data_IF_434044729737
#
_entry.id   IF_434044729737
#
_cell.length_a   1.000
_cell.length_b   1.000
_cell.length_c   1.000
_cell.angle_alpha   90.00
_cell.angle_beta   90.00
_cell.angle_gamma   90.00
#
_symmetry.space_group_name_H-M   'P 1'
#
loop_
_entity.id
_entity.type
_entity.pdbx_description
1 polymer ?
#
# COMPACT_ATOMS: atom_id res chain seq x y z
N UNK A 1 -15.43 21.21 -20.04
CA UNK A 1 -16.19 21.46 -17.94
C UNK A 1 -14.79 20.53 -17.38
N UNK A 2 -14.61 20.95 -16.27
CA UNK A 2 -13.20 19.95 -15.27
C UNK A 2 -14.06 19.12 -14.38
N UNK A 3 -14.18 17.74 -14.85
CA UNK A 3 -14.86 17.03 -14.11
C UNK A 3 -14.15 16.97 -13.13
N UNK A 4 -15.31 17.82 -11.81
CA UNK A 4 -14.87 17.21 -10.31
C UNK A 4 -14.45 16.21 -10.25
N UNK A 5 -13.76 15.40 -9.51
CA UNK A 5 -13.69 14.17 -9.21
C UNK A 5 -14.28 14.06 -7.67
N UNK A 6 -15.22 13.03 -7.70
CA UNK A 6 -15.64 13.05 -6.32
C UNK A 6 -14.96 12.87 -5.01
N UNK A 7 -15.41 12.91 -4.13
CA UNK A 7 -14.81 12.18 -2.69
C UNK A 7 -14.69 10.58 -2.65
N UNK A 8 -13.44 10.02 -2.13
CA UNK A 8 -13.19 9.18 -2.40
C UNK A 8 -14.36 7.76 -1.72
N UNK A 9 -14.82 8.39 -0.47
CA UNK A 9 -15.61 7.38 -0.14
C UNK A 9 -16.62 7.38 -1.28
N UNK A 10 -17.63 8.24 -1.92
CA UNK A 10 -18.40 8.93 -2.91
C UNK A 10 -17.96 7.88 -4.32
N UNK A 11 -17.05 7.56 -4.43
CA UNK A 11 -16.19 6.75 -5.54
C UNK A 11 -16.21 5.54 -5.13
N UNK A 12 -15.81 5.07 -4.27
CA UNK A 12 -16.56 3.51 -4.10
C UNK A 12 -17.61 3.45 -3.81
N UNK A 13 -18.71 3.92 -3.29
CA UNK A 13 -19.81 3.86 -3.46
C UNK A 13 -20.30 3.58 -4.74
N UNK A 14 -20.00 4.78 -5.65
CA UNK A 14 -20.36 4.16 -7.18
C UNK A 14 -19.65 2.67 -7.66
N UNK A 15 -18.46 2.57 -7.02
CA UNK A 15 -17.66 1.06 -7.75
C UNK A 15 -18.30 0.22 -7.04
N UNK A 16 -18.63 0.32 -5.76
CA UNK A 16 -19.64 -1.27 -5.24
C UNK A 16 -21.46 -1.34 -6.01
N UNK A 17 -21.65 0.14 -6.79
CA UNK A 17 -23.19 -0.17 -7.22
C UNK A 17 -22.52 -0.77 -8.75
N UNK A 18 -21.83 -0.19 -9.19
CA UNK A 18 -21.01 -0.88 -10.26
C UNK A 18 -20.84 -2.81 -9.88
N UNK A 19 -19.91 -2.80 -9.07
CA UNK A 19 -19.66 -3.74 -8.56
C UNK A 19 -21.08 -4.98 -9.02
N UNK A 20 -22.30 -4.67 -7.93
CA UNK A 20 -23.52 -4.94 -8.06
C UNK A 20 -24.18 -5.31 -9.52
N UNK A 21 -24.15 -4.61 -10.12
CA UNK A 21 -24.80 -4.82 -11.52
C UNK A 21 -23.69 -5.32 -12.62
N UNK A 22 -22.26 -5.49 -12.18
CA UNK A 22 -21.33 -6.42 -12.89
C UNK A 22 -22.17 -7.84 -12.17
N UNK A 23 -22.83 -8.58 -11.00
CA UNK A 23 -22.96 -9.73 -10.55
C UNK A 23 -24.66 -9.89 -11.10
N UNK A 24 -25.27 -8.87 -12.36
CA UNK A 24 -26.29 -9.21 -13.10
C UNK A 24 -26.57 -9.46 -14.23
N UNK A 25 -24.69 -8.66 -14.94
CA UNK A 25 -24.33 -8.78 -16.14
C UNK A 25 -23.77 -9.75 -16.58
N UNK A 26 -22.77 -10.13 -15.79
CA UNK A 26 -21.55 -11.71 -16.00
C UNK A 26 -22.54 -13.01 -14.80
N UNK A 27 -21.75 -13.84 -16.00
CA UNK A 27 -22.95 -15.12 -15.84
C UNK A 27 -22.16 -15.42 -14.31
N UNK A 28 -22.49 -16.37 -13.52
CA UNK A 28 -21.56 -16.92 -12.05
C UNK A 28 -21.18 -18.42 -12.48
N UNK A 29 -20.39 -18.83 -12.35
CA UNK A 29 -18.90 -19.69 -12.44
C UNK A 29 -17.93 -20.59 -11.55
N UNK A 30 -17.46 -20.96 -11.42
CA UNK A 30 -16.27 -21.49 -10.63
C UNK A 30 -15.52 -22.47 -11.24
N UNK A 31 -14.29 -22.20 -10.53
CA UNK A 31 -13.17 -22.72 -10.90
C UNK A 31 -13.26 -24.23 -9.56
N UNK A 32 -13.05 -25.09 -9.92
CA UNK A 32 -12.52 -25.88 -8.94
C UNK A 32 -11.49 -25.85 -8.34
N UNK A 33 -11.29 -26.10 -7.41
CA UNK A 33 -10.22 -25.64 -6.04
C UNK A 33 -9.47 -27.02 -5.22
N UNK A 34 -8.16 -27.24 -5.50
CA UNK A 34 -7.68 -27.82 -5.22
C UNK A 34 -6.22 -27.69 -3.51
N UNK A 35 -5.73 -28.38 -3.09
CA UNK A 35 -4.50 -27.90 -2.30
C UNK A 35 -3.50 -28.32 -2.75
N UNK A 36 -2.42 -27.68 -3.16
CA UNK A 36 -1.24 -27.47 -3.28
C UNK A 36 -0.23 -28.62 -2.43
N UNK A 37 1.30 -28.90 -3.03
CA UNK A 37 2.57 -29.41 -2.28
C UNK A 37 2.57 -28.49 -0.96
N UNK A 38 2.44 -27.40 -0.95
CA UNK A 38 2.99 -26.31 -0.07
C UNK A 38 1.60 -26.11 0.89
N UNK A 39 0.70 -26.73 0.73
CA UNK A 39 -1.06 -26.47 1.71
C UNK A 39 -1.44 -25.63 1.00
N UNK A 40 -1.16 -24.97 0.02
CA UNK A 40 -2.35 -23.37 -0.56
C UNK A 40 -2.97 -23.72 -1.44
N UNK A 41 -4.07 -23.59 -1.30
CA UNK A 41 -5.17 -23.18 -2.06
C UNK A 41 -5.27 -22.93 -3.32
N UNK A 42 -5.21 -23.21 -4.94
CA UNK A 42 -4.92 -23.44 -5.90
C UNK A 42 -6.08 -23.77 -7.10
N UNK A 43 -6.26 -22.58 -8.13
CA UNK A 43 -7.48 -23.19 -9.04
C UNK A 43 -7.10 -24.43 -9.97
N UNK A 44 -7.86 -25.72 -10.46
CA UNK A 44 -7.48 -26.42 -10.84
C UNK A 44 -7.53 -26.07 -12.79
N UNK A 45 -6.68 -25.63 -13.46
CA UNK A 45 -6.75 -25.58 -14.79
C UNK A 45 -7.59 -25.83 -15.68
N UNK A 46 -8.53 -25.32 -17.03
CA UNK A 46 -9.43 -26.20 -17.15
C UNK A 46 -10.49 -26.28 -16.35
N UNK A 47 -10.97 -26.41 -15.04
CA UNK A 47 -12.17 -26.74 -14.86
C UNK A 47 -13.20 -25.90 -14.57
N UNK A 48 -12.99 -24.52 -14.85
CA UNK A 48 -14.00 -23.49 -15.04
C UNK A 48 -15.58 -24.49 -15.06
N UNK A 49 -16.68 -24.31 -15.08
CA UNK A 49 -18.16 -24.39 -15.13
C UNK A 49 -18.55 -23.49 -14.56
N UNK A 50 -19.68 -22.58 -15.38
CA UNK A 50 -20.84 -22.36 -15.41
C UNK A 50 -21.91 -22.68 -14.73
N UNK A 51 -22.32 -21.94 -13.52
CA UNK A 51 -23.61 -22.25 -12.14
C UNK A 51 -24.82 -21.86 -13.16
N UNK A 52 -25.46 -23.09 -12.81
CA UNK A 52 -26.84 -22.57 -13.73
C UNK A 52 -27.60 -21.94 -13.11
N UNK A 53 -27.44 -22.07 -11.41
CA UNK A 53 -28.83 -21.49 -10.73
C UNK A 53 -27.72 -20.47 -9.21
N UNK A 54 -27.55 -19.34 -9.94
CA UNK A 54 -27.19 -18.69 -9.47
C UNK A 54 -28.08 -17.33 -8.70
N UNK A 55 -28.55 -17.77 -7.43
CA UNK A 55 -29.16 -16.04 -7.25
C UNK A 55 -28.28 -15.14 -6.90
N UNK A 56 -29.51 -14.01 -8.01
CA UNK A 56 -29.07 -12.46 -8.24
C UNK A 56 -29.31 -11.86 -6.91
N UNK A 57 -27.85 -11.37 -6.59
CA UNK A 57 -28.01 -10.26 -5.50
C UNK A 57 -28.45 -9.06 -5.37
N UNK A 58 -29.72 -8.96 -4.17
CA UNK A 58 -30.63 -7.76 -4.13
C UNK A 58 -29.96 -6.87 -3.87
N UNK A 59 -30.27 -5.44 -4.23
CA UNK A 59 -29.80 -3.87 -4.28
C UNK A 59 -29.37 -4.15 -2.50
N UNK A 60 -30.36 -4.36 -1.83
CA UNK A 60 -30.02 -4.38 -0.61
C UNK A 60 -28.75 -4.63 -0.05
N UNK A 61 -27.93 -5.80 -0.68
CA UNK A 61 -26.79 -6.21 -0.53
C UNK A 61 -25.78 -5.12 0.03
N UNK A 62 -25.85 -3.87 -1.16
CA UNK A 62 -25.18 -2.69 -1.03
C UNK A 62 -24.93 -1.95 0.36
N UNK A 63 -25.66 -2.34 1.11
CA UNK A 63 -26.16 -1.70 2.64
C UNK A 63 -25.14 -2.75 3.69
N UNK A 64 -25.85 -4.09 3.44
CA UNK A 64 -25.17 -5.41 4.18
C UNK A 64 -23.51 -5.62 3.99
N UNK A 65 -23.45 -5.66 2.91
CA UNK A 65 -21.74 -5.78 3.01
C UNK A 65 -21.14 -4.66 3.16
N UNK A 66 -21.19 -3.87 3.46
CA UNK A 66 -20.04 -2.75 4.16
C UNK A 66 -20.30 -3.06 5.62
N UNK A 67 -20.79 -3.33 6.66
CA UNK A 67 -20.76 -3.85 7.86
C UNK A 67 -19.74 -5.51 8.02
N UNK A 68 -20.45 -6.02 7.10
CA UNK A 68 -19.57 -7.40 6.85
C UNK A 68 -18.24 -7.44 6.35
N UNK A 69 -18.23 -6.48 5.46
CA UNK A 69 -16.45 -6.52 4.69
C UNK A 69 -15.68 -5.76 6.02
N UNK A 70 -16.46 -4.82 6.53
CA UNK A 70 -15.48 -3.92 7.90
C UNK A 70 -15.07 -5.13 9.19
N UNK A 71 -15.44 -6.41 9.17
CA UNK A 71 -15.77 -7.14 9.84
C UNK A 71 -14.34 -8.41 9.30
N UNK A 72 -14.95 -8.51 8.28
CA UNK A 72 -13.49 -9.70 7.15
C UNK A 72 -12.28 -8.50 6.96
N UNK A 73 -12.32 -7.21 6.94
CA UNK A 73 -11.04 -6.57 6.23
C UNK A 73 -10.63 -6.49 8.26
N UNK A 74 -11.42 -6.59 9.34
CA UNK A 74 -10.77 -5.88 10.79
C UNK A 74 -9.01 -5.94 11.20
N UNK A 75 -8.28 -7.09 10.79
CA UNK A 75 -7.23 -6.96 10.88
C UNK A 75 -6.32 -5.89 10.75
N UNK A 76 -6.20 -5.60 8.93
CA UNK A 76 -5.68 -4.74 8.43
C UNK A 76 -6.37 -3.67 9.10
N UNK A 77 -7.65 -3.17 9.49
CA UNK A 77 -8.18 -1.90 10.05
C UNK A 77 -7.32 -1.62 11.45
N UNK A 78 -7.75 -2.59 12.07
CA UNK A 78 -6.65 -2.68 13.50
C UNK A 78 -5.43 -2.25 13.38
N UNK A 79 -5.03 -3.04 12.74
CA UNK A 79 -3.13 -3.08 12.44
C UNK A 79 -2.70 -1.22 11.89
N UNK A 80 -3.68 -0.77 11.02
CA UNK A 80 -3.65 0.45 10.83
C UNK A 80 -3.91 1.79 11.68
N UNK A 81 -4.81 1.47 12.65
CA UNK A 81 -5.36 2.62 13.83
C UNK A 81 -4.60 2.25 14.61
N UNK A 82 -3.63 1.06 15.14
CA UNK A 82 -2.41 0.49 15.95
C UNK A 82 -1.36 1.44 15.49
N UNK A 83 -0.96 1.51 14.54
CA UNK A 83 0.25 2.33 14.37
C UNK A 83 0.01 3.42 14.08
N UNK A 84 -1.34 4.34 13.69
CA UNK A 84 -1.82 5.25 13.82
C UNK A 84 -1.48 5.87 15.40
N UNK A 85 -2.14 4.83 16.43
CA UNK A 85 -1.71 5.43 17.51
C UNK A 85 -0.19 5.72 18.07
N UNK A 86 0.52 4.54 17.71
CA UNK A 86 2.05 4.46 17.87
C UNK A 86 2.93 5.69 17.39
N UNK A 87 1.90 6.15 16.27
CA UNK A 87 2.55 7.50 15.44
C UNK A 87 2.27 8.47 16.38
N UNK A 88 0.69 8.62 17.23
CA UNK A 88 0.31 9.90 17.65
C UNK A 88 1.95 10.07 18.79
N UNK A 89 2.10 8.78 19.24
CA UNK A 89 3.25 9.15 20.81
C UNK A 89 4.70 9.46 20.07
N UNK A 90 5.16 8.85 19.19
CA UNK A 90 6.44 9.18 18.61
C UNK A 90 6.65 10.68 17.80
N UNK A 91 4.96 10.78 17.54
CA UNK A 91 5.25 12.53 17.09
C UNK A 91 5.08 13.68 18.18
N UNK A 92 4.52 12.88 19.46
CA UNK A 92 4.67 13.98 20.93
C UNK A 92 5.86 13.49 21.12
N UNK A 93 6.94 12.64 20.80
CA UNK A 93 8.30 12.38 21.70
C UNK A 93 9.23 13.63 21.06
N UNK A 94 8.89 14.49 19.95
CA UNK A 94 9.41 15.51 18.85
C UNK A 94 10.85 14.57 17.95
N UNK A 95 10.55 13.71 18.09
CA UNK A 95 11.92 12.23 17.10
C UNK A 95 11.76 12.70 15.90
N UNK A 96 10.09 12.36 15.53
CA UNK A 96 10.22 12.63 14.07
C UNK A 96 10.51 14.59 13.89
N UNK A 97 10.36 15.47 14.63
CA UNK A 97 11.01 16.55 14.14
C UNK A 97 12.21 16.96 14.01
N UNK A 98 13.01 16.40 14.96
CA UNK A 98 14.43 16.31 15.30
C UNK A 98 14.99 15.61 14.26
N UNK A 99 14.35 14.34 13.56
CA UNK A 99 14.71 13.80 12.30
C UNK A 99 14.72 14.96 10.80
N UNK A 100 13.44 15.17 10.71
CA UNK A 100 13.04 16.53 9.91
C UNK A 100 13.95 17.41 9.84
N UNK A 101 14.39 18.09 11.01
CA UNK A 101 15.30 18.65 11.07
C UNK A 101 17.12 18.69 10.41
N UNK A 102 17.28 17.19 10.91
CA UNK A 102 18.40 17.06 10.35
C UNK A 102 18.63 16.46 8.70
N UNK A 103 17.69 16.38 8.83
CA UNK A 103 17.40 16.21 6.80
C UNK A 103 17.10 17.36 6.12
N UNK A 104 16.80 18.39 6.62
CA UNK A 104 16.98 19.61 5.97
C UNK A 104 18.22 20.52 6.02
N UNK A 105 18.83 20.12 7.29
CA UNK A 105 20.19 21.02 7.56
C UNK A 105 21.08 20.20 6.43
N UNK A 106 21.11 19.17 6.17
CA UNK A 106 21.98 18.33 5.36
C UNK A 106 21.27 18.05 3.65
N UNK A 107 19.67 18.73 3.90
CA UNK A 107 19.46 18.20 1.78
C UNK A 107 18.63 19.92 1.86
N UNK A 108 18.86 20.42 2.25
CA UNK A 108 17.87 21.95 2.05
C UNK A 108 18.27 22.56 0.64
N UNK A 109 19.66 22.62 0.15
CA UNK A 109 20.02 23.03 -0.80
C UNK A 109 20.16 21.85 -1.88
N UNK A 110 19.88 20.55 -1.30
CA UNK A 110 20.30 19.23 -2.29
C UNK A 110 18.68 18.58 -2.54
N UNK A 111 17.69 18.69 -3.09
CA UNK A 111 16.34 19.18 -3.13
C UNK A 111 15.99 17.89 -3.97
N UNK A 112 16.88 17.07 -4.94
CA UNK A 112 17.21 16.44 -6.00
C UNK A 112 17.87 15.16 -5.17
N UNK A 113 18.74 15.48 -4.14
CA UNK A 113 19.30 14.02 -3.53
C UNK A 113 17.94 13.85 -2.52
N UNK A 114 17.31 14.31 -1.94
CA UNK A 114 16.46 13.92 -1.08
C UNK A 114 15.25 12.86 -1.67
N UNK A 115 14.67 14.32 -2.85
CA UNK A 115 13.61 13.10 -3.28
C UNK A 115 14.23 11.89 -3.67
N UNK A 116 15.11 11.61 -4.66
CA UNK A 116 16.44 10.44 -5.13
C UNK A 116 16.81 9.32 -3.75
N UNK A 117 16.90 9.99 -2.75
CA UNK A 117 17.00 9.36 -1.80
C UNK A 117 16.10 8.47 -0.84
N UNK A 118 14.89 8.97 -0.60
CA UNK A 118 13.51 8.81 -0.62
C UNK A 118 13.32 7.33 -1.74
N UNK A 119 13.06 7.96 -2.77
CA UNK A 119 12.17 6.88 -3.64
C UNK A 119 13.25 5.69 -3.76
N UNK A 120 14.62 5.89 -3.44
CA UNK A 120 15.21 4.68 -3.56
C UNK A 120 15.46 3.64 -2.31
N UNK A 121 15.18 4.54 -1.12
CA UNK A 121 14.72 3.93 0.51
C UNK A 121 13.25 2.96 0.33
N UNK A 122 12.21 3.71 -0.04
CA UNK A 122 11.00 3.42 -0.26
C UNK A 122 10.90 1.71 -1.32
N UNK A 123 11.84 2.35 -2.67
CA UNK A 123 11.76 1.10 -3.46
C UNK A 123 12.30 0.20 -3.01
N UNK A 124 13.75 0.15 -2.49
CA UNK A 124 14.27 -0.82 -2.40
C UNK A 124 13.83 -2.14 -0.77
N UNK A 125 12.96 -1.44 -0.22
CA UNK A 125 12.27 -2.05 0.79
C UNK A 125 10.78 -2.85 0.65
N UNK A 126 10.59 -2.10 -0.16
CA UNK A 126 9.40 -3.27 -1.01
C UNK A 126 9.71 -3.90 -1.93
N UNK A 127 10.85 -3.92 -2.99
CA UNK A 127 11.19 -4.57 -3.82
C UNK A 127 11.94 -6.04 -3.54
N UNK A 128 12.69 -5.85 -1.86
CA UNK A 128 12.98 -6.61 -0.97
C UNK A 128 12.37 -7.91 -0.15
N UNK A 129 11.21 -6.97 0.40
CA UNK A 129 10.91 -7.37 1.27
C UNK A 129 8.88 -7.20 1.56
N UNK A 130 8.54 -6.47 0.31
CA UNK A 130 7.14 -6.16 -0.13
C UNK A 130 6.37 -5.69 0.96
N UNK A 131 6.53 -4.82 2.32
CA UNK A 131 6.73 -3.62 2.37
C UNK A 131 5.73 -2.48 1.73
N UNK A 132 4.60 -2.63 2.14
CA UNK A 132 3.36 -1.70 1.15
C UNK A 132 2.66 -0.60 2.20
N UNK A 133 1.80 -1.29 3.27
CA UNK A 133 0.53 -0.66 3.98
C UNK A 133 1.19 0.46 5.48
N UNK A 134 2.67 -0.20 5.64
CA UNK A 134 3.97 0.26 7.01
C UNK A 134 4.25 1.78 5.96
N UNK A 135 4.26 2.07 5.27
CA UNK A 135 4.62 3.77 4.76
C UNK A 135 3.93 4.17 5.15
N UNK A 136 2.07 4.16 5.41
CA UNK A 136 1.52 5.26 5.42
C UNK A 136 1.45 6.00 6.74
N UNK A 137 3.01 5.50 7.68
CA UNK A 137 3.48 6.28 8.94
C UNK A 137 4.37 7.19 8.52
N UNK A 138 4.90 7.19 7.42
CA UNK A 138 5.97 8.01 6.48
C UNK A 138 5.39 9.24 6.01
N UNK A 139 3.97 9.04 5.70
CA UNK A 139 3.50 10.31 4.73
C UNK A 139 3.08 11.23 5.06
N UNK A 140 2.93 11.38 6.34
CA UNK A 140 3.03 12.83 7.86
C UNK A 140 4.50 13.38 7.53
N UNK A 141 5.19 12.45 7.67
CA UNK A 141 6.70 12.96 7.92
C UNK A 141 7.28 13.34 6.71
N UNK A 142 7.17 12.74 5.54
CA UNK A 142 7.15 13.32 4.75
C UNK A 142 6.56 14.29 3.65
N UNK A 143 5.40 14.86 4.33
CA UNK A 143 4.55 15.74 3.79
C UNK A 143 5.19 17.04 4.95
N UNK A 144 5.61 16.77 5.71
CA UNK A 144 6.40 18.19 7.04
C UNK A 144 7.26 18.27 6.29
N UNK A 145 8.61 17.61 6.06
CA UNK A 145 9.76 17.72 5.27
C UNK A 145 9.77 18.51 3.78
N UNK A 146 8.72 17.57 3.26
CA UNK A 146 8.34 18.30 1.88
C UNK A 146 7.61 19.94 2.25
N UNK A 147 7.01 20.08 2.99
CA UNK A 147 6.54 21.48 2.81
C UNK A 147 7.70 22.75 3.68
N UNK A 148 8.66 22.27 4.83
CA UNK A 148 9.86 22.91 5.03
C UNK A 148 10.15 23.42 4.05
N UNK A 149 10.79 22.18 3.17
CA UNK A 149 11.20 22.89 1.91
C UNK A 149 10.77 23.18 1.03
N UNK A 150 9.48 24.27 0.86
CA UNK A 150 8.79 24.76 0.73
C UNK A 150 8.36 23.50 -1.02
N UNK A 151 8.00 22.67 -0.44
CA UNK A 151 7.73 21.49 -1.49
C UNK A 151 6.19 21.04 -1.16
N UNK A 152 5.47 21.10 -2.22
CA UNK A 152 4.04 20.22 -1.40
C UNK A 152 3.59 18.79 -1.22
N UNK A 153 2.59 18.56 -1.02
CA UNK A 153 2.32 17.16 -0.34
C UNK A 153 2.47 16.48 -1.66
N UNK A 154 2.01 16.56 -2.65
CA UNK A 154 2.48 15.69 -4.31
C UNK A 154 3.47 15.52 -4.49
N UNK A 155 4.34 16.38 -3.83
CA UNK A 155 5.50 16.19 -3.98
C UNK A 155 6.14 14.89 -2.72
N UNK A 156 5.80 14.69 -1.58
CA UNK A 156 5.73 13.98 -0.24
C UNK A 156 5.50 12.63 -1.11
N UNK A 157 3.80 12.74 -1.67
CA UNK A 157 3.21 11.25 -1.93
C UNK A 157 4.08 10.94 -2.87
N UNK A 158 4.90 10.97 -4.11
CA UNK A 158 5.55 11.03 -5.41
C UNK A 158 6.75 10.63 -4.72
N UNK A 159 7.44 10.90 -3.93
CA UNK A 159 9.07 10.15 -3.43
C UNK A 159 8.56 8.91 -3.13
N UNK A 160 7.25 8.69 -2.10
CA UNK A 160 6.82 7.81 -1.30
C UNK A 160 6.28 6.00 -2.63
N UNK A 161 5.17 7.39 -2.96
CA UNK A 161 4.14 6.17 -3.90
C UNK A 161 5.17 6.00 -5.15
N UNK A 162 6.20 6.86 -5.70
CA UNK A 162 6.70 6.01 -7.12
C UNK A 162 7.93 5.05 -6.70
N UNK A 163 8.82 5.84 -5.64
CA UNK A 163 9.39 4.49 -5.09
C UNK A 163 8.70 3.41 -4.98
N UNK A 164 7.82 3.10 -4.26
CA UNK A 164 7.15 2.05 -3.44
C UNK A 164 6.67 1.37 -4.60
N UNK A 165 6.09 1.83 -5.62
CA UNK A 165 5.45 1.31 -6.73
C UNK A 165 6.39 0.77 -7.50
N UNK A 166 7.42 1.64 -8.08
CA UNK A 166 8.70 0.98 -8.76
C UNK A 166 8.99 -0.52 -8.10
N UNK A 167 9.56 -0.58 -6.81
CA UNK A 167 9.74 -1.33 -5.99
C UNK A 167 8.93 -2.57 -6.08
N UNK A 168 7.84 -2.55 -5.23
CA UNK A 168 6.65 -3.25 -5.52
C UNK A 168 6.49 -4.05 -6.83
N UNK A 169 6.49 -3.31 -7.78
CA UNK A 169 6.02 -3.78 -9.42
C UNK A 169 7.39 -4.65 -9.79
N UNK A 170 8.52 -4.31 -9.86
CA UNK A 170 9.63 -4.98 -10.04
C UNK A 170 10.00 -6.27 -8.87
N UNK A 171 9.56 -6.15 -7.78
CA UNK A 171 9.71 -6.94 -6.70
C UNK A 171 10.86 -8.03 -7.16
N UNK A 172 12.32 -7.76 -6.44
CA UNK A 172 13.46 -8.27 -6.44
C UNK A 172 13.12 -9.86 -5.65
N UNK A 173 12.67 -9.90 -4.37
CA UNK A 173 12.91 -11.28 -3.28
C UNK A 173 11.28 -11.50 -2.72
N UNK A 174 10.20 -10.44 -3.28
CA UNK A 174 9.02 -9.67 -2.32
C UNK A 174 8.65 -11.53 -1.76
N UNK A 175 8.49 -11.71 -0.59
CA UNK A 175 8.00 -13.16 -0.36
C UNK A 175 6.21 -13.76 -0.46
N UNK A 176 5.68 -12.58 -0.58
CA UNK A 176 4.11 -12.39 0.10
C UNK A 176 3.48 -12.62 -2.17
N UNK A 177 4.49 -12.27 -2.82
CA UNK A 177 3.98 -11.83 -4.20
C UNK A 177 4.64 -12.72 -5.05
N UNK A 178 6.25 -12.30 -5.39
CA UNK A 178 6.90 -13.16 -6.15
C UNK A 178 6.88 -14.10 -6.02
N UNK A 179 7.48 -14.72 -4.76
CA UNK A 179 7.85 -16.22 -4.39
C UNK A 179 6.68 -17.05 -4.31
N UNK A 180 5.71 -16.31 -4.53
CA UNK A 180 4.55 -17.42 -4.14
C UNK A 180 4.01 -17.65 -5.56
N UNK A 181 3.94 -16.71 -6.70
CA UNK A 181 3.75 -16.93 -7.91
C UNK A 181 4.57 -17.64 -8.52
N UNK A 182 6.06 -17.76 -8.80
CA UNK A 182 6.83 -18.15 -8.77
C UNK A 182 6.72 -20.08 -7.87
N UNK A 183 6.17 -20.04 -6.83
CA UNK A 183 6.51 -21.52 -6.71
C UNK A 183 4.87 -21.82 -7.29
N UNK A 184 4.02 -21.22 -7.23
CA UNK A 184 2.66 -21.54 -8.26
C UNK A 184 3.09 -22.00 -9.42
N UNK A 185 3.62 -21.10 -10.50
CA UNK A 185 4.21 -21.22 -11.65
C UNK A 185 5.56 -22.26 -11.84
N UNK A 186 6.00 -23.18 -11.10
CA UNK A 186 6.61 -23.90 -10.63
C UNK A 186 8.06 -23.27 -11.37
N UNK A 187 8.33 -22.54 -11.09
CA UNK A 187 9.63 -21.66 -12.19
C UNK A 187 10.91 -21.55 -10.45
N UNK A 188 12.08 -21.47 -11.00
CA UNK A 188 13.47 -21.24 -10.04
C UNK A 188 12.99 -19.97 -8.94
N UNK A 189 13.25 -20.08 -7.41
CA UNK A 189 12.83 -18.95 -6.95
C UNK A 189 14.01 -18.14 -7.15
N UNK A 190 13.09 -16.41 -7.11
CA UNK A 190 13.97 -15.35 -7.64
C UNK A 190 14.55 -15.45 -9.05
N UNK A 191 14.01 -16.55 -9.65
CA UNK A 191 14.63 -16.38 -11.31
C UNK A 191 14.11 -15.33 -12.34
N UNK A 192 14.50 -14.76 -13.11
CA UNK A 192 14.89 -13.00 -13.86
C UNK A 192 14.82 -12.02 -12.42
N UNK A 193 15.82 -12.15 -11.64
CA UNK A 193 16.23 -11.21 -10.95
C UNK A 193 17.40 -10.44 -11.89
N UNK A 194 17.96 -10.68 -12.82
CA UNK A 194 18.76 -10.43 -13.28
C UNK A 194 18.29 -9.15 -14.37
N UNK A 195 16.87 -9.78 -14.64
CA UNK A 195 16.61 -8.58 -15.72
C UNK A 195 16.12 -7.80 -15.21
N UNK A 196 15.57 -8.22 -13.67
CA UNK A 196 14.70 -7.11 -12.83
C UNK A 196 15.74 -5.98 -12.33
N UNK A 197 16.74 -6.71 -11.82
CA UNK A 197 18.05 -5.55 -11.53
C UNK A 197 18.41 -4.30 -12.84
N UNK A 198 18.38 -5.38 -13.78
CA UNK A 198 18.63 -4.24 -15.31
C UNK A 198 17.78 -3.20 -15.15
N UNK A 199 16.69 -3.69 -15.15
CA UNK A 199 15.28 -2.69 -15.30
C UNK A 199 15.29 -1.50 -14.31
N UNK A 200 15.83 -1.83 -13.22
CA UNK A 200 15.55 -1.19 -12.24
C UNK A 200 15.98 0.50 -11.86
N UNK A 201 17.34 0.76 -12.42
CA UNK A 201 17.76 1.96 -12.74
C UNK A 201 16.92 3.24 -13.55
N UNK A 202 16.70 2.61 -14.73
CA UNK A 202 15.71 3.16 -15.88
C UNK A 202 14.42 3.59 -15.32
N UNK A 203 13.78 2.24 -14.76
CA UNK A 203 12.33 2.76 -13.88
C UNK A 203 12.43 3.87 -12.58
N UNK A 204 13.40 3.97 -11.74
CA UNK A 204 14.02 4.78 -10.98
C UNK A 204 14.22 6.41 -11.78
N UNK A 205 15.32 5.93 -12.84
CA UNK A 205 15.77 7.45 -13.85
C UNK A 205 14.09 8.17 -13.98
N UNK A 206 13.45 7.45 -14.69
CA UNK A 206 11.81 7.36 -15.11
C UNK A 206 11.11 8.84 -14.46
N UNK A 207 10.73 7.48 -13.03
CA UNK A 207 10.05 8.10 -11.95
C UNK A 207 10.91 9.74 -11.35
N UNK A 208 12.37 9.26 -11.04
CA UNK A 208 12.86 10.43 -10.62
C UNK A 208 12.51 11.41 -11.54
N UNK A 209 12.96 11.73 -12.93
CA UNK A 209 12.70 12.53 -13.30
C UNK A 209 10.98 13.27 -13.11
N UNK A 210 10.31 12.56 -12.85
CA UNK A 210 8.70 13.14 -13.14
C UNK A 210 8.51 14.15 -11.60
N UNK A 211 9.05 12.93 -10.20
CA UNK A 211 8.70 13.46 -8.79
C UNK A 211 9.58 14.97 -9.34
N UNK A 212 10.97 15.11 -9.05
CA UNK A 212 11.88 15.88 -9.33
C UNK A 212 11.59 17.51 -10.46
N UNK A 213 11.18 17.07 -11.54
CA UNK A 213 10.26 17.86 -12.54
C UNK A 213 9.40 18.40 -11.96
N UNK A 214 8.32 17.92 -11.36
CA UNK A 214 7.33 18.27 -10.80
C UNK A 214 7.33 18.97 -9.46
N UNK A 215 8.52 18.40 -8.35
CA UNK A 215 8.72 19.34 -7.15
C UNK A 215 9.57 21.10 -7.98
N UNK A 216 10.14 21.19 -8.66
CA UNK A 216 10.93 22.02 -9.47
C UNK A 216 9.76 23.13 -9.44
N UNK A 217 9.08 22.72 -10.22
CA UNK A 217 8.28 23.38 -11.04
C UNK A 217 6.93 24.13 -9.99
N UNK A 218 6.81 23.42 -8.57
CA UNK A 218 5.84 23.78 -7.65
C UNK A 218 6.76 24.92 -6.68
N UNK A 219 8.16 24.40 -6.67
CA UNK A 219 8.81 25.24 -6.15
C UNK A 219 9.33 26.66 -6.99
N UNK A 220 8.93 26.31 -8.07
CA UNK A 220 9.45 27.94 -8.72
C UNK A 220 7.81 28.84 -8.77
N UNK A 221 6.47 28.19 -8.88
CA UNK A 221 5.51 28.26 -9.17
C UNK A 221 4.52 27.66 -7.90
N UNK A 222 4.22 28.57 -6.70
CA UNK A 222 3.28 27.69 -5.55
C UNK A 222 2.27 26.97 -6.45
N UNK A 223 1.44 28.03 -7.70
CA UNK A 223 -0.09 28.08 -8.23
C UNK A 223 0.28 26.74 -9.14
N UNK A 224 1.30 26.07 -9.94
CA UNK A 224 0.94 25.03 -10.38
C UNK A 224 1.20 23.84 -9.29
N UNK A 225 1.12 24.00 -8.52
CA UNK A 225 1.12 22.35 -7.23
C UNK A 225 -0.98 22.21 -7.56
N UNK A 226 -0.81 20.79 -7.85
CA UNK A 226 -2.04 20.07 -7.96
C UNK A 226 -3.23 20.62 -6.68
N UNK A 227 -2.51 20.93 -5.43
CA UNK A 227 -3.51 21.26 -4.32
C UNK A 227 -3.47 22.74 -4.02
N UNK A 228 -3.31 23.55 -5.02
CA UNK A 228 -3.38 25.45 -5.23
C UNK A 228 -4.23 25.69 -4.58
N UNK A 229 -5.70 24.39 -4.91
CA UNK A 229 -7.08 25.29 -4.81
C UNK A 229 -7.28 24.79 -3.22
N UNK A 230 -6.62 23.96 -2.94
CA UNK A 230 -6.91 23.03 -1.62
C UNK A 230 -6.24 23.02 -0.43
N UNK A 231 -4.95 23.81 -0.49
CA UNK A 231 -4.07 24.12 0.64
C UNK A 231 -4.28 25.46 1.79
N UNK A 232 -4.28 25.68 2.49
CA UNK A 232 -4.45 26.71 3.54
C UNK A 232 -3.41 27.30 2.91
N UNK A 233 -3.75 28.61 2.79
CA UNK A 233 -2.45 30.04 2.64
C UNK A 233 -1.71 30.32 4.10
N UNK A 234 -2.20 29.96 4.74
CA UNK A 234 -1.88 29.74 6.42
C UNK A 234 -1.12 29.11 7.35
N UNK A 235 0.16 28.53 6.55
CA UNK A 235 0.60 27.46 7.08
C UNK A 235 2.67 27.59 6.51
N UNK A 236 2.85 29.11 6.48
CA UNK A 236 4.11 29.46 6.54
C UNK A 236 4.81 29.61 7.92
N UNK A 237 4.30 28.73 9.00
CA UNK A 237 5.27 28.58 10.07
C UNK A 237 6.45 28.18 9.80
N UNK A 238 7.43 28.96 10.26
CA UNK A 238 9.14 28.41 9.92
C UNK A 238 8.85 27.50 11.78
N UNK A 239 8.61 26.50 11.50
CA UNK A 239 8.76 25.17 12.41
C UNK A 239 10.15 25.18 12.82
N UNK A 240 10.11 25.88 14.05
CA UNK A 240 12.13 24.95 14.64
C UNK A 240 11.86 23.80 15.27
N UNK A 241 12.44 22.86 14.28
CA UNK A 241 13.39 21.75 14.72
C UNK A 241 14.32 21.96 15.92
N UNK A 242 13.26 21.00 16.96
CA UNK A 242 14.24 20.53 17.76
C UNK A 242 15.69 19.84 17.77
N UNK A 243 16.60 20.32 18.70
CA UNK A 243 18.08 19.64 18.61
C UNK A 243 17.70 18.20 18.17
N UNK A 244 18.60 17.23 17.88
CA UNK A 244 18.46 15.94 17.97
C UNK A 244 18.96 15.48 19.37
N UNK A 245 18.52 15.05 20.27
CA UNK A 245 18.48 15.08 21.79
C UNK A 245 19.46 13.16 21.49
N UNK A 246 19.74 13.18 22.82
CA UNK A 246 20.21 11.77 23.12
C UNK A 246 19.00 10.95 22.99
N UNK A 247 17.82 11.05 23.78
CA UNK A 247 16.64 10.30 23.79
C UNK A 247 15.86 10.38 22.42
N UNK A 248 15.68 11.06 21.08
CA UNK A 248 15.51 10.81 20.23
C UNK A 248 16.79 9.68 19.64
N UNK A 249 17.78 9.93 19.92
CA UNK A 249 18.89 8.76 18.92
C UNK A 249 18.54 7.72 19.64
N UNK A 250 18.11 7.18 20.74
CA UNK A 250 17.80 5.79 21.62
C UNK A 250 16.27 5.27 21.10
N UNK A 251 15.42 6.53 20.72
CA UNK A 251 14.13 5.92 20.00
C UNK A 251 14.25 5.80 18.48
N UNK A 252 15.22 6.64 17.79
CA UNK A 252 15.56 6.24 16.20
C UNK A 252 16.55 4.93 16.54
N UNK A 253 16.89 4.58 17.38
CA UNK A 253 18.26 3.42 17.30
C UNK A 253 16.81 1.87 17.61
N UNK A 254 15.71 2.11 18.62
CA UNK A 254 15.13 1.49 18.60
C UNK A 254 14.24 0.84 17.36
N UNK A 255 13.67 2.27 16.76
CA UNK A 255 13.00 2.27 15.16
C UNK A 255 13.56 0.97 14.34
N UNK A 256 14.73 1.28 14.43
CA UNK A 256 15.69 0.63 13.29
C UNK A 256 15.86 -0.64 13.78
N UNK A 257 15.72 -1.05 15.11
CA UNK A 257 15.55 -2.24 15.48
C UNK A 257 14.35 -3.38 15.37
N UNK A 258 13.44 -2.21 15.31
CA UNK A 258 11.84 -2.62 15.18
C UNK A 258 11.80 -3.56 13.73
N UNK A 259 12.38 -2.36 12.79
CA UNK A 259 12.76 -2.36 11.17
C UNK A 259 13.07 -4.32 11.06
N UNK A 260 14.27 -4.22 11.71
CA UNK A 260 15.13 -5.44 11.34
C UNK A 260 14.36 -6.66 12.15
N UNK A 261 14.09 -6.55 13.59
CA UNK A 261 12.79 -7.39 13.65
C UNK A 261 11.60 -7.39 12.96
N UNK A 262 11.05 -6.75 12.58
CA UNK A 262 10.06 -6.97 11.65
C UNK A 262 10.67 -7.95 10.53
N UNK A 263 11.61 -7.54 9.59
CA UNK A 263 11.95 -7.89 8.60
C UNK A 263 12.51 -9.60 9.09
N UNK A 264 12.99 -9.78 9.90
CA UNK A 264 13.53 -11.41 10.42
C UNK A 264 11.82 -11.70 10.87
N UNK A 265 11.21 -11.52 11.52
CA UNK A 265 9.85 -11.97 12.18
C UNK A 265 8.85 -12.50 10.56
N UNK A 266 8.59 -11.59 9.88
CA UNK A 266 8.00 -12.00 8.12
C UNK A 266 8.69 -13.30 7.69
N UNK A 267 9.79 -12.86 7.45
CA UNK A 267 10.98 -14.18 6.58
C UNK A 267 11.04 -15.51 7.61
N UNK A 268 11.30 -15.35 8.75
CA UNK A 268 11.34 -16.30 9.47
C UNK A 268 10.36 -17.55 10.59
N UNK A 269 9.59 -16.41 10.67
CA UNK A 269 7.92 -16.67 11.23
C UNK A 269 6.87 -16.25 10.75
N UNK A 270 7.28 -16.11 9.35
CA UNK A 270 5.72 -15.54 8.86
C UNK A 270 4.82 -15.08 9.83
N UNK A 271 5.39 -13.93 10.42
CA UNK A 271 5.07 -13.00 11.08
C UNK A 271 3.81 -11.85 10.05
N UNK A 272 2.37 -11.65 10.55
CA UNK A 272 1.45 -11.02 9.82
C UNK A 272 1.30 -9.63 10.74
N UNK A 273 -0.15 -9.57 10.51
CA UNK A 273 -0.77 -8.04 10.95
C UNK A 273 -1.07 -8.16 12.36
N UNK A 274 -0.91 -9.73 13.04
CA UNK A 274 -0.78 -9.35 14.68
C UNK A 274 0.52 -9.26 15.32
N UNK A 275 0.95 -10.26 14.83
CA UNK A 275 2.58 -9.97 15.52
C UNK A 275 3.55 -8.35 15.02
N UNK A 276 3.07 -8.12 14.61
CA UNK A 276 3.72 -6.47 13.63
C UNK A 276 2.62 -5.48 14.42
N UNK A 277 1.60 -5.60 14.43
CA UNK A 277 0.41 -4.75 15.56
C UNK A 277 1.42 -4.67 16.70
N UNK A 278 2.13 -6.13 17.37
CA UNK A 278 2.13 -6.39 18.85
C UNK A 278 3.59 -6.06 19.23
N UNK A 279 4.47 -5.91 17.55
CA UNK A 279 5.88 -5.17 17.52
C UNK A 279 5.95 -3.65 18.29
N UNK A 280 4.69 -2.81 17.02
CA UNK A 280 4.70 -1.75 16.77
C UNK A 280 4.49 -1.41 18.10
N UNK A 281 2.86 -1.99 18.64
CA UNK A 281 2.65 -1.20 20.03
C UNK A 281 3.62 -1.43 21.31
N UNK A 282 4.52 -2.39 21.49
CA UNK A 282 5.69 -2.43 21.73
C UNK A 282 7.21 -1.57 21.90
N UNK A 283 6.82 -1.02 20.66
CA UNK A 283 7.91 0.18 20.06
C UNK A 283 7.23 1.79 20.96
N UNK A 284 5.82 1.33 20.98
CA UNK A 284 5.41 2.73 20.96
C UNK A 284 5.48 3.14 22.91
N UNK A 285 5.05 1.62 23.57
CA UNK A 285 5.46 1.62 24.94
C UNK A 285 6.93 2.33 25.41
N UNK A 286 7.80 1.39 24.12
CA UNK A 286 9.19 2.13 24.39
C UNK A 286 9.46 3.69 23.89
N UNK A 287 9.01 3.62 23.32
CA UNK A 287 9.41 5.23 23.12
C UNK A 287 8.56 6.21 24.13
N UNK A 288 7.32 5.71 24.72
CA UNK A 288 7.08 6.70 25.63
C UNK A 288 7.44 6.92 26.90
N UNK A 289 8.20 5.21 27.71
CA UNK A 289 9.32 5.42 28.59
C UNK A 289 10.65 6.00 28.30
N UNK A 290 11.48 5.88 27.14
CA UNK A 290 12.22 6.57 26.78
C UNK A 290 12.21 8.32 26.75
N UNK A 291 11.43 8.52 26.45
CA UNK A 291 10.58 10.27 26.81
C UNK A 291 10.23 10.39 27.79
N UNK A 292 9.65 9.34 28.45
CA UNK A 292 9.27 9.88 29.92
C UNK A 292 8.35 10.29 29.95
N UNK A 293 7.26 9.77 29.04
CA UNK A 293 5.96 10.19 28.92
C UNK A 293 4.88 10.05 30.07
N UNK A 294 4.34 10.53 30.67
CA UNK A 294 3.48 10.73 31.33
C UNK A 294 2.02 9.73 31.12
N UNK A 295 1.72 8.75 31.83
CA UNK A 295 0.81 7.72 30.61
C UNK A 295 -0.49 8.16 30.53
N UNK A 296 -1.18 8.70 31.23
CA UNK A 296 -1.95 10.12 30.62
C UNK A 296 -2.24 10.84 29.14
N UNK A 297 -0.69 10.89 28.96
CA UNK A 297 -0.35 11.93 28.00
C UNK A 297 0.17 10.57 26.45
N UNK A 298 0.27 9.78 26.96
CA UNK A 298 0.82 8.98 26.16
C UNK A 298 -0.42 7.76 25.57
N UNK A 299 -1.51 7.45 26.56
CA UNK A 299 -2.61 7.19 26.08
C UNK A 299 -3.50 8.42 25.32
N UNK A 300 -3.55 9.92 25.83
CA UNK A 300 -4.43 10.48 24.88
C UNK A 300 -3.45 10.58 23.28
N UNK A 301 -2.19 10.53 23.49
CA UNK A 301 -1.44 10.58 21.97
C UNK A 301 -1.69 9.35 21.34
N UNK A 302 -1.65 8.32 21.80
CA UNK A 302 -2.15 7.32 21.13
C UNK A 302 -3.84 7.02 20.57
N UNK A 303 -4.65 7.82 21.18
CA UNK A 303 -6.02 8.00 20.89
C UNK A 303 -6.08 8.99 19.51
N UNK A 304 -5.74 10.34 19.73
CA UNK A 304 -5.27 11.03 18.25
C UNK A 304 -4.80 10.75 17.54
N UNK A 305 -3.58 9.80 17.49
CA UNK A 305 -3.01 9.27 16.54
C UNK A 305 -3.56 8.18 15.79
N UNK A 306 -4.67 7.38 16.52
CA UNK A 306 -5.39 6.24 15.83
C UNK A 306 -6.93 6.80 15.30
N UNK A 307 -7.18 8.16 15.69
CA UNK A 307 -8.45 8.74 15.67
C UNK A 307 -7.79 9.09 14.17
N UNK A 308 -6.81 10.24 13.80
CA UNK A 308 -6.26 10.47 12.62
C UNK A 308 -6.35 9.44 10.98
N UNK A 309 -6.04 8.28 11.30
CA UNK A 309 -6.25 6.76 10.59
C UNK A 309 -7.66 6.08 10.66
N UNK A 310 -8.40 6.63 10.95
CA UNK A 310 -10.43 6.45 10.88
C UNK A 310 -10.85 6.71 9.09
N UNK A 311 -10.35 7.69 9.04
CA UNK A 311 -11.01 7.57 7.21
C UNK A 311 -9.97 6.95 6.61
N UNK A 312 -8.68 6.48 6.84
CA UNK A 312 -8.29 5.57 6.01
C UNK A 312 -8.51 3.85 6.59
N UNK A 313 -9.03 3.66 7.52
CA UNK A 313 -9.63 2.28 8.12
C UNK A 313 -11.24 1.95 7.31
N UNK A 314 -11.51 3.25 7.13
CA UNK A 314 -13.32 3.24 6.58
C UNK A 314 -13.25 2.95 5.16
N UNK A 315 -12.02 3.45 4.48
CA UNK A 315 -11.88 3.52 2.93
C UNK A 315 -10.97 2.12 2.85
N UNK A 316 -10.62 1.02 3.68
CA UNK A 316 -10.34 -0.12 3.31
C UNK A 316 -11.65 -1.03 3.47
N UNK A 317 -12.56 -0.97 4.56
CA UNK A 317 -13.69 -1.71 4.57
C UNK A 317 -14.81 -2.04 3.23
N UNK A 318 -14.50 -0.18 2.79
CA UNK A 318 -15.41 0.29 1.81
C UNK A 318 -14.68 -0.46 0.25
N UNK A 319 -13.44 -0.56 0.45
CA UNK A 319 -12.53 -1.26 -0.93
C UNK A 319 -13.20 -2.90 -0.83
N UNK A 320 -12.56 -3.25 0.71
CA UNK A 320 -13.18 -4.78 0.75
C UNK A 320 -14.70 -4.86 0.16
N UNK A 321 -15.09 -4.36 0.33
CA UNK A 321 -16.64 -4.59 0.49
C UNK A 321 -17.44 -4.63 -1.47
N UNK A 322 -16.63 -3.97 -2.15
CA UNK A 322 -15.95 -4.45 -3.70
C UNK A 322 -16.19 -5.40 -4.17
N UNK A 323 -14.85 -5.84 -3.30
CA UNK A 323 -14.38 -7.17 -3.72
C UNK A 323 -15.25 -8.69 -3.43
N UNK A 324 -16.06 -8.11 -1.89
CA UNK A 324 -17.12 -9.35 -1.23
C UNK A 324 -18.45 -9.45 -2.43
N UNK A 325 -19.17 -8.45 -2.43
CA UNK A 325 -19.79 -8.15 -3.47
C UNK A 325 -19.41 -9.46 -4.93
N UNK A 326 -18.33 -9.21 -5.20
CA UNK A 326 -17.96 -9.90 -6.65
C UNK A 326 -17.78 -11.51 -6.15
N UNK A 327 -17.43 -11.87 -4.89
CA UNK A 327 -17.02 -12.94 -4.24
C UNK A 327 -18.67 -13.71 -4.25
N UNK A 328 -19.55 -12.65 -3.87
CA UNK A 328 -20.94 -13.53 -3.23
C UNK A 328 -21.76 -13.70 -4.19
N UNK A 329 -21.94 -12.79 -5.13
CA UNK A 329 -22.06 -12.85 -6.94
C UNK A 329 -21.50 -14.08 -7.70
N UNK A 330 -20.40 -14.68 -6.87
CA UNK A 330 -19.73 -15.99 -7.82
C UNK A 330 -19.18 -15.72 -9.48
N UNK A 331 -19.13 -14.14 -9.82
CA UNK A 331 -18.74 -13.77 -10.76
C UNK A 331 -17.06 -13.45 -10.97
N UNK A 332 -15.64 -13.58 -10.21
CA UNK A 332 -15.12 -13.34 -9.97
C UNK A 332 -14.24 -14.57 -10.86
N UNK A 333 -14.27 -15.88 -10.62
CA UNK A 333 -13.94 -16.96 -11.57
C UNK A 333 -14.25 -16.86 -13.03
N UNK A 334 -15.46 -16.33 -13.39
CA UNK A 334 -16.07 -15.67 -14.92
C UNK A 334 -14.76 -14.83 -15.45
N UNK A 335 -15.10 -13.38 -14.63
CA UNK A 335 -14.26 -12.63 -15.09
C UNK A 335 -12.59 -13.29 -15.55
N UNK A 336 -12.16 -14.08 -14.30
CA UNK A 336 -11.11 -14.43 -14.53
C UNK A 336 -10.88 -15.59 -15.89
N UNK A 337 -11.55 -15.88 -15.71
CA UNK A 337 -11.62 -16.95 -16.86
C UNK A 337 -11.36 -16.54 -18.37
N UNK A 338 -12.61 -15.64 -18.37
CA UNK A 338 -12.40 -14.81 -19.92
C UNK A 338 -11.15 -13.68 -20.49
N UNK A 339 -10.69 -13.47 -19.20
CA UNK A 339 -9.86 -12.93 -19.53
C UNK A 339 -8.32 -13.22 -19.75
N UNK A 340 -8.65 -14.69 -19.14
CA UNK A 340 -7.26 -15.38 -19.21
C UNK A 340 -7.38 -16.07 -20.69
N UNK A 341 -8.39 -16.06 -21.88
CA UNK A 341 -8.33 -16.76 -22.91
C UNK A 341 -7.55 -15.64 -24.38
N UNK A 342 -7.54 -14.47 -24.14
CA UNK A 342 -6.91 -13.84 -25.18
C UNK A 342 -5.22 -14.02 -24.82
N UNK A 343 -4.70 -14.14 -23.69
CA UNK A 343 -3.02 -14.79 -23.51
C UNK A 343 -2.86 -15.91 -24.08
N UNK A 344 -3.71 -16.82 -24.06
CA UNK A 344 -3.64 -18.86 -24.55
C UNK A 344 -3.05 -18.26 -25.77
N UNK A 345 -3.86 -17.05 -26.44
CA UNK A 345 -3.80 -16.79 -27.86
C UNK A 345 -2.79 -16.07 -28.58
N UNK A 346 -1.95 -15.20 -27.67
CA UNK A 346 -0.89 -14.34 -27.98
C UNK A 346 0.49 -15.21 -27.55
N UNK A 347 1.45 -14.75 -28.62
CA UNK A 347 2.73 -15.86 -28.68
C UNK A 347 3.46 -14.64 -27.33
N UNK A 348 4.81 -15.27 -26.95
CA UNK A 348 5.27 -14.63 -25.54
C UNK A 348 5.23 -13.05 -25.36
N UNK A 349 5.94 -12.22 -26.13
CA UNK A 349 5.84 -11.09 -25.93
C UNK A 349 4.52 -10.33 -25.99
N UNK A 350 3.46 -10.67 -26.64
CA UNK A 350 2.15 -10.25 -26.44
C UNK A 350 1.54 -10.42 -25.53
N UNK A 351 1.78 -12.16 -25.08
CA UNK A 351 0.72 -12.67 -23.89
C UNK A 351 1.30 -11.80 -22.18
N UNK A 352 2.27 -11.40 -22.48
CA UNK A 352 3.29 -10.77 -21.07
C UNK A 352 2.44 -9.07 -21.34
N UNK A 353 2.61 -8.72 -22.41
CA UNK A 353 1.29 -6.88 -22.02
C UNK A 353 -0.10 -7.45 -21.93
N UNK A 354 0.02 -8.38 -22.45
CA UNK A 354 -1.55 -8.91 -22.16
C UNK A 354 -1.85 -8.99 -20.59
N UNK A 355 -0.83 -9.90 -20.26
CA UNK A 355 -0.62 -10.10 -18.57
C UNK A 355 -0.87 -9.11 -18.29
N UNK A 356 0.06 -8.13 -17.92
CA UNK A 356 0.03 -6.86 -17.61
C UNK A 356 -1.12 -5.96 -16.99
N UNK A 357 -2.00 -6.01 -18.73
CA UNK A 357 -3.61 -5.14 -18.77
C UNK A 357 -4.22 -5.96 -18.05
N UNK A 358 -4.54 -7.54 -18.26
CA UNK A 358 -5.39 -8.28 -16.88
C UNK A 358 -5.09 -8.12 -15.84
N UNK A 359 -3.94 -8.09 -15.10
CA UNK A 359 -3.51 -8.07 -13.94
C UNK A 359 -3.77 -6.95 -13.32
N UNK A 360 -3.58 -5.89 -14.16
CA UNK A 360 -4.25 -4.29 -14.04
C UNK A 360 -5.78 -4.12 -13.39
N UNK A 361 -6.54 -4.85 -14.59
CA UNK A 361 -8.01 -5.02 -14.13
C UNK A 361 -8.23 -5.71 -13.02
N UNK A 362 -7.55 -6.74 -12.53
CA UNK A 362 -8.07 -7.76 -11.49
C UNK A 362 -7.76 -6.82 -9.90
N UNK A 363 -6.81 -5.99 -10.32
CA UNK A 363 -6.09 -5.12 -9.26
C UNK A 363 -7.46 -4.18 -8.55
N UNK A 364 -8.96 -4.31 -9.65
CA UNK A 364 -10.03 -3.50 -9.03
C UNK A 364 -10.58 -4.93 -8.24
N UNK A 365 -10.47 -6.09 -8.57
CA UNK A 365 -11.26 -6.50 -8.11
C UNK A 365 -10.82 -7.73 -7.03
N UNK A 366 -9.11 -7.64 -6.97
CA UNK A 366 -8.81 -8.47 -6.20
C UNK A 366 -7.67 -7.77 -5.51
N UNK A 367 -7.93 -7.02 -4.77
CA UNK A 367 -6.65 -6.11 -3.81
C UNK A 367 -5.53 -6.61 -3.43
N UNK A 368 -5.85 -7.63 -3.20
CA UNK A 368 -4.32 -8.51 -2.65
C UNK A 368 -3.48 -9.36 -3.59
N UNK A 369 -1.77 -8.42 -3.16
CA UNK A 369 -1.18 -9.19 -4.56
C UNK A 369 -0.80 -10.90 -4.22
N UNK A 370 -0.75 -11.30 -3.39
CA UNK A 370 -0.66 -12.17 -3.03
C UNK A 370 -2.27 -13.10 -3.56
N UNK A 371 -3.47 -13.02 -2.99
CA UNK A 371 -4.65 -13.07 -4.37
C UNK A 371 -4.19 -13.65 -5.78
N UNK A 372 -3.79 -12.76 -5.85
CA UNK A 372 -4.14 -12.24 -7.76
C UNK A 372 -2.80 -13.49 -7.79
N UNK A 373 -1.69 -12.90 -7.48
CA UNK A 373 -0.81 -14.14 -7.80
C UNK A 373 -0.98 -15.75 -7.55
N UNK A 374 -2.22 -15.98 -6.49
CA UNK A 374 -2.85 -17.40 -6.69
C UNK A 374 -3.33 -17.64 -7.97
N UNK A 375 -4.46 -16.70 -8.29
CA UNK A 375 -5.38 -16.74 -9.39
C UNK A 375 -4.89 -16.63 -11.23
N UNK A 376 -3.80 -16.19 -10.56
CA UNK A 376 -3.06 -15.63 -12.47
C UNK A 376 -1.61 -16.56 -12.97
N UNK A 377 -1.05 -17.08 -11.55
CA UNK A 377 -0.10 -17.56 -11.84
C UNK A 377 -0.36 -19.27 -12.20
N UNK A 378 -1.32 -19.72 -12.01
CA UNK A 378 -2.25 -20.77 -12.25
C UNK A 378 -3.24 -20.90 -13.50
N UNK A 379 -3.08 -19.67 -14.05
CA UNK A 379 -3.75 -19.84 -15.44
C UNK A 379 -2.67 -19.96 -16.73
N UNK A 380 -1.52 -20.53 -16.27
CA UNK A 380 -0.41 -21.01 -17.75
C UNK A 380 -0.50 -23.00 -17.44
#
# INVERSE_FOLDING_TARGET
MRIKVPHTLVLMAYLMIAALVMTWLIPSGEFERTVNDIGQTTIVPGSYSQLDDADYLSPLQLLLVIPEALADAQGVIFFVLLIGGVMGILRATGMLDAVIGILLQKFADKTGWLILGGMLTFGIFSALIGVAEEYLIFVAMLVALCRALKLDGITAMGILIVGYGIGYGLSLFNPFTLLIAQSIAEVPPASGLEYRLILWPFFIAIGFHHVYSYAKRVAADPSASFLADIQSKDSTAVAEYPALTNRHKIILAGFVVVLGVLVWGIKVHGWYLVELSALFLGFGLFAAIVAKMPSGDAAQRFIEGAAELTATALLIGFARSIAMILEQGQVLDTVIYYLSMPVEALGGHFGAVAMLVIQSMLNFFIPSGSGQAFVTASMN
#
